data_IF_669180414620
#
_entry.id   IF_669180414620
#
_cell.length_a   1.000
_cell.length_b   1.000
_cell.length_c   1.000
_cell.angle_alpha   90.00
_cell.angle_beta   90.00
_cell.angle_gamma   90.00
#
_symmetry.space_group_name_H-M   'P 1'
#
loop_
_entity.id
_entity.type
_entity.pdbx_description
1 polymer ?
#
# COMPACT_ATOMS: atom_id res chain seq x y z
N UNK A 1 10.35 0.48 -27.79
CA UNK A 1 10.11 1.24 -26.34
C UNK A 1 8.97 1.91 -26.40
N UNK A 2 7.84 1.78 -25.28
CA UNK A 2 6.64 3.06 -25.02
C UNK A 2 7.35 4.00 -24.27
N UNK A 3 6.83 4.84 -25.43
CA UNK A 3 6.88 6.33 -25.15
C UNK A 3 6.48 6.72 -23.89
N UNK A 4 6.80 6.85 -22.53
CA UNK A 4 6.51 7.17 -21.27
C UNK A 4 7.07 8.53 -21.01
N UNK A 5 5.52 9.09 -21.65
CA UNK A 5 4.87 10.71 -21.30
C UNK A 5 5.36 11.03 -19.98
N UNK A 6 6.49 12.28 -19.82
CA UNK A 6 7.24 12.26 -18.72
C UNK A 6 5.37 13.22 -17.69
N UNK A 7 5.16 12.94 -16.48
CA UNK A 7 4.37 13.08 -15.95
C UNK A 7 3.97 14.53 -14.96
N UNK A 8 4.01 15.18 -15.21
CA UNK A 8 3.60 16.72 -14.72
C UNK A 8 3.81 16.73 -13.15
N UNK A 9 4.61 16.93 -12.47
CA UNK A 9 5.09 16.98 -10.43
C UNK A 9 3.87 17.66 -10.32
N UNK A 10 3.41 17.11 -9.15
CA UNK A 10 2.61 17.78 -8.40
C UNK A 10 2.79 19.17 -8.08
N UNK A 11 1.86 20.06 -8.13
CA UNK A 11 1.83 21.62 -7.36
C UNK A 11 1.99 21.06 -5.55
N UNK A 12 2.84 21.58 -4.94
CA UNK A 12 3.47 21.51 -3.51
C UNK A 12 4.94 22.33 -3.31
N UNK A 13 5.15 21.94 -2.06
CA UNK A 13 6.41 22.95 -1.50
C UNK A 13 8.00 22.74 -2.04
N UNK A 14 7.51 21.88 -3.16
CA UNK A 14 8.84 21.00 -3.62
C UNK A 14 9.46 22.32 -4.88
N UNK A 15 10.87 21.76 -4.97
CA UNK A 15 11.67 23.18 -5.80
C UNK A 15 11.90 21.86 -7.13
N UNK A 16 11.09 21.45 -8.01
CA UNK A 16 11.14 21.07 -8.77
C UNK A 16 12.37 21.30 -10.32
N UNK A 17 12.17 22.07 -10.23
CA UNK A 17 13.74 22.57 -10.91
C UNK A 17 14.42 22.65 -10.68
N UNK A 18 15.16 22.72 -9.26
CA UNK A 18 16.50 22.38 -9.10
C UNK A 18 16.64 21.05 -8.35
N UNK A 19 15.79 20.12 -8.44
CA UNK A 19 16.35 18.43 -8.55
C UNK A 19 16.20 18.21 -9.72
N UNK A 20 15.60 18.68 -10.70
CA UNK A 20 15.98 18.07 -12.03
C UNK A 20 17.22 18.79 -12.53
N UNK A 21 18.09 19.59 -11.75
CA UNK A 21 19.23 20.56 -12.10
C UNK A 21 20.62 19.67 -11.35
N UNK A 22 19.63 19.07 -10.59
CA UNK A 22 21.17 18.13 -9.29
C UNK A 22 21.45 17.00 -10.63
N UNK A 23 23.12 17.51 -10.32
CA UNK A 23 23.62 16.20 -10.86
C UNK A 23 23.78 14.93 -10.43
N UNK A 24 24.25 14.13 -11.14
CA UNK A 24 23.45 12.16 -10.47
C UNK A 24 24.59 12.06 -9.59
N UNK A 25 26.02 12.47 -9.70
CA UNK A 25 27.71 11.98 -8.37
C UNK A 25 26.89 13.49 -6.85
N UNK A 26 26.18 13.73 -7.36
CA UNK A 26 25.72 14.57 -6.16
C UNK A 26 24.52 13.82 -5.32
N UNK A 27 23.38 13.25 -6.27
CA UNK A 27 22.00 12.55 -5.86
C UNK A 27 22.93 11.12 -5.05
N UNK A 28 24.13 10.55 -5.54
CA UNK A 28 24.51 9.27 -5.54
C UNK A 28 25.53 9.81 -3.70
N UNK A 29 25.90 10.65 -3.69
CA UNK A 29 26.66 11.06 -2.39
C UNK A 29 25.50 11.04 -1.12
N UNK A 30 24.68 11.71 -1.89
CA UNK A 30 23.46 11.92 -0.77
C UNK A 30 22.54 10.65 -0.14
N UNK A 31 22.69 9.88 -0.81
CA UNK A 31 21.73 8.29 -1.07
C UNK A 31 22.77 7.48 -0.17
N UNK A 32 24.64 7.58 -0.51
CA UNK A 32 25.40 7.20 0.52
C UNK A 32 25.75 7.74 1.50
N UNK A 33 25.19 8.68 2.30
CA UNK A 33 25.56 9.67 3.54
C UNK A 33 24.17 9.59 4.21
N UNK A 34 23.16 9.10 3.87
CA UNK A 34 21.60 9.05 3.96
C UNK A 34 21.67 7.73 5.36
N UNK A 35 22.17 8.06 6.57
CA UNK A 35 21.94 6.82 7.54
C UNK A 35 20.17 6.48 7.52
N UNK A 36 19.41 7.10 6.88
CA UNK A 36 18.11 6.33 7.33
C UNK A 36 17.58 5.53 5.87
N UNK A 37 18.67 5.89 5.05
CA UNK A 37 18.64 5.06 3.29
C UNK A 37 19.80 4.15 3.45
N UNK A 38 20.40 3.18 4.78
CA UNK A 38 21.17 2.11 4.48
C UNK A 38 21.03 1.47 2.99
N UNK A 39 22.23 1.10 2.49
CA UNK A 39 22.59 0.40 1.27
C UNK A 39 22.11 -1.17 1.30
N UNK A 40 21.07 -1.24 0.76
CA UNK A 40 20.78 -2.61 0.39
C UNK A 40 21.24 -3.68 -0.48
N UNK A 41 21.44 -4.86 -0.19
CA UNK A 41 22.32 -5.74 -0.68
C UNK A 41 21.61 -6.72 -1.15
N UNK A 42 22.09 -8.07 -1.74
CA UNK A 42 21.39 -9.04 -2.15
C UNK A 42 20.79 -9.72 -1.42
N UNK A 43 21.14 -9.99 -0.10
CA UNK A 43 21.15 -10.28 1.14
C UNK A 43 19.73 -9.87 1.97
N UNK A 44 19.40 -8.54 1.05
CA UNK A 44 18.32 -8.17 2.21
C UNK A 44 16.96 -8.45 1.46
N UNK A 45 17.26 -8.64 -0.33
CA UNK A 45 16.20 -9.07 -0.96
C UNK A 45 15.80 -10.57 -0.50
N UNK A 46 16.30 -11.46 -0.34
CA UNK A 46 16.56 -12.98 -0.30
C UNK A 46 15.07 -13.18 0.42
N UNK A 47 14.83 -12.61 1.77
CA UNK A 47 13.85 -12.92 2.61
C UNK A 47 12.89 -11.80 2.48
N UNK A 48 12.47 -11.04 1.13
CA UNK A 48 11.66 -9.80 1.26
C UNK A 48 10.13 -10.17 0.51
N UNK A 49 9.33 -10.74 1.35
CA UNK A 49 8.31 -11.45 0.81
C UNK A 49 7.52 -9.70 -0.02
N UNK A 50 7.21 -10.56 -1.01
CA UNK A 50 6.43 -9.29 -1.75
C UNK A 50 5.24 -9.52 -1.93
N UNK A 51 4.58 -9.01 -0.92
CA UNK A 51 3.18 -8.43 -0.20
C UNK A 51 2.03 -7.69 -1.44
N UNK A 52 1.85 -8.60 -2.81
CA UNK A 52 0.97 -8.44 -3.73
C UNK A 52 -0.14 -8.18 -2.96
N UNK A 53 -1.05 -7.00 -2.57
CA UNK A 53 -2.25 -6.41 -1.92
C UNK A 53 -3.44 -7.65 -2.85
N UNK A 54 -3.80 -8.62 -2.86
CA UNK A 54 -4.59 -9.14 -3.62
C UNK A 54 -6.03 -8.13 -3.63
N UNK A 55 -6.29 -7.79 -4.99
CA UNK A 55 -6.76 -6.62 -5.74
C UNK A 55 -8.09 -6.41 -4.63
N UNK A 56 -8.30 -5.31 -3.99
CA UNK A 56 -10.13 -5.06 -3.23
C UNK A 56 -10.87 -4.86 -4.44
N UNK A 57 -11.71 -5.66 -4.20
CA UNK A 57 -12.68 -5.61 -5.61
C UNK A 57 -13.87 -4.69 -4.62
N UNK A 58 -14.06 -3.39 -5.39
CA UNK A 58 -15.75 -2.74 -5.30
C UNK A 58 -16.32 -3.18 -5.64
N UNK A 59 -17.53 -3.70 -4.53
CA UNK A 59 -18.61 -3.83 -4.70
C UNK A 59 -19.85 -2.70 -4.16
N UNK A 60 -20.98 -2.93 -4.63
CA UNK A 60 -22.20 -2.11 -4.04
C UNK A 60 -22.67 -3.58 -3.72
N UNK A 61 -22.93 -3.02 -2.13
CA UNK A 61 -23.78 -4.08 -1.08
C UNK A 61 -24.73 -3.44 -0.59
N UNK A 62 -26.07 -4.15 -0.38
CA UNK A 62 -26.58 -3.74 0.80
C UNK A 62 -26.76 -4.30 2.07
N UNK A 63 -26.41 -3.45 2.85
CA UNK A 63 -26.66 -4.31 4.31
C UNK A 63 -27.55 -3.77 5.24
N UNK A 64 -28.05 -4.36 6.56
CA UNK A 64 -28.65 -3.56 7.36
C UNK A 64 -28.29 -2.57 8.26
N UNK A 65 -29.12 -1.32 8.31
CA UNK A 65 -28.68 0.13 8.94
C UNK A 65 -28.39 -0.18 10.38
N UNK A 66 -28.64 -1.29 11.66
CA UNK A 66 -28.19 -1.55 12.72
C UNK A 66 -26.42 -2.33 12.59
N UNK A 67 -26.57 -2.52 11.36
CA UNK A 67 -25.15 -3.24 10.94
C UNK A 67 -23.63 -2.46 10.92
N UNK A 68 -24.65 -1.46 9.84
CA UNK A 68 -23.56 -0.64 9.55
C UNK A 68 -23.25 1.02 10.55
N UNK A 69 -24.57 1.23 11.46
CA UNK A 69 -24.33 1.73 12.68
C UNK A 69 -23.24 1.55 13.50
N UNK A 70 -23.18 -0.18 13.61
CA UNK A 70 -23.01 -0.49 15.04
C UNK A 70 -21.20 -0.27 14.52
N UNK A 71 -20.76 -0.82 13.01
CA UNK A 71 -19.43 -0.82 12.83
C UNK A 71 -18.86 0.48 12.43
N UNK A 72 -19.63 1.90 12.51
CA UNK A 72 -19.60 3.37 12.64
C UNK A 72 -19.39 4.12 13.80
N UNK A 73 -19.77 2.99 15.02
CA UNK A 73 -19.22 3.40 16.22
C UNK A 73 -17.98 3.79 16.73
N UNK A 74 -17.17 2.97 15.72
CA UNK A 74 -15.73 2.99 16.13
C UNK A 74 -14.45 3.88 15.30
N UNK A 75 -15.43 4.59 14.75
CA UNK A 75 -14.73 5.40 13.56
C UNK A 75 -14.54 5.66 11.91
N UNK A 76 -13.51 6.36 11.08
CA UNK A 76 -13.95 6.51 10.16
C UNK A 76 -13.99 5.65 8.91
N UNK A 77 -13.00 3.93 9.72
CA UNK A 77 -12.62 3.33 9.06
C UNK A 77 -14.08 1.62 8.83
N UNK A 78 -14.63 2.32 9.19
CA UNK A 78 -15.67 0.94 9.95
C UNK A 78 -15.70 -0.76 8.28
N UNK A 79 -15.77 0.12 7.16
CA UNK A 79 -15.60 -0.67 6.07
C UNK A 79 -14.31 -1.21 5.69
N UNK A 80 -13.33 -1.31 6.81
CA UNK A 80 -11.85 -2.11 6.79
C UNK A 80 -12.17 -3.28 7.22
N UNK A 81 -12.70 -2.48 8.66
CA UNK A 81 -13.10 -3.33 9.79
C UNK A 81 -14.57 -4.27 9.25
N UNK A 82 -15.34 -4.17 9.05
CA UNK A 82 -16.05 -4.99 7.93
C UNK A 82 -15.62 -6.23 6.94
N UNK A 83 -14.46 -5.56 6.18
CA UNK A 83 -13.86 -6.39 5.35
C UNK A 83 -12.94 -7.91 6.53
N UNK A 84 -12.66 -7.02 7.23
CA UNK A 84 -11.74 -7.67 8.14
C UNK A 84 -12.58 -8.87 9.27
N UNK A 85 -13.57 -9.04 9.25
CA UNK A 85 -14.96 -9.85 10.14
C UNK A 85 -15.04 -10.76 8.72
N UNK A 86 -15.49 -10.41 8.03
CA UNK A 86 -15.33 -10.94 6.51
C UNK A 86 -14.71 -12.11 5.58
N UNK A 87 -13.36 -11.92 5.77
CA UNK A 87 -12.24 -12.58 5.87
C UNK A 87 -11.99 -13.63 6.71
N UNK A 88 -12.29 -13.30 8.25
CA UNK A 88 -12.13 -14.01 9.57
C UNK A 88 -13.40 -15.27 9.34
N UNK A 89 -14.53 -14.63 8.83
CA UNK A 89 -15.49 -15.94 8.29
C UNK A 89 -15.55 -16.38 7.19
N UNK A 90 -14.78 -15.95 6.31
CA UNK A 90 -14.45 -16.68 5.01
C UNK A 90 -13.23 -17.81 5.56
N UNK A 91 -12.29 -17.70 5.88
CA UNK A 91 -11.21 -18.32 6.31
C UNK A 91 -11.52 -19.56 7.70
N UNK A 92 -12.76 -19.13 8.64
CA UNK A 92 -12.95 -20.14 9.29
C UNK A 92 -13.85 -21.70 8.56
N UNK A 93 -14.86 -20.91 7.67
CA UNK A 93 -15.86 -21.58 7.07
C UNK A 93 -15.18 -22.42 5.77
N UNK A 94 -13.48 -21.72 5.35
CA UNK A 94 -12.53 -22.43 4.19
C UNK A 94 -11.90 -23.53 5.05
N UNK A 95 -11.36 -23.82 5.89
CA UNK A 95 -10.77 -24.41 7.31
C UNK A 95 -11.60 -25.82 7.91
N UNK A 96 -12.65 -25.40 7.82
CA UNK A 96 -13.93 -26.32 8.52
C UNK A 96 -14.12 -27.54 7.39
N UNK A 97 -14.52 -26.62 5.82
CA UNK A 97 -14.28 -26.99 4.67
C UNK A 97 -13.22 -28.39 4.62
N UNK A 98 -12.35 -27.91 4.84
CA UNK A 98 -11.16 -28.91 4.14
C UNK A 98 -10.66 -29.79 5.42
N UNK A 99 -11.30 -29.71 6.45
CA UNK A 99 -11.41 -31.15 7.42
C UNK A 99 -12.07 -31.85 7.35
N UNK A 100 -12.78 -31.81 6.76
CA UNK A 100 -14.70 -32.63 6.09
C UNK A 100 -14.33 -33.24 4.92
#
# INVERSE_FOLDING_TARGET
MPDSKAAKAPAGRTNWAALRAMPDDEIERIATEDEDNPATDESHWINASVYAPSGKTAIHATLDQDVVEFFKRNGSDYSARMNEVLRNYMETQQDETRDR
#
